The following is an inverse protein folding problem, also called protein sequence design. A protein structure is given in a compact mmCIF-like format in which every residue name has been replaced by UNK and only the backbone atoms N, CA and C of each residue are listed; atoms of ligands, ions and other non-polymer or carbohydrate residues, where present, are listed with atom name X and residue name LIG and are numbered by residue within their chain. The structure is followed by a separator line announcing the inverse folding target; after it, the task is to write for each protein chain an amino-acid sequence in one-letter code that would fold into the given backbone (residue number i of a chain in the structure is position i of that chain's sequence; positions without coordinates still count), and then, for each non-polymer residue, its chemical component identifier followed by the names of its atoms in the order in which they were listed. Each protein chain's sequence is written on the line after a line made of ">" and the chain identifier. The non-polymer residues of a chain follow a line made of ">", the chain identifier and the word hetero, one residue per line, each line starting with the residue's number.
data_IF_072457567796
#
_entry.id   IF_072457567796
#
_cell.length_a   1.000
_cell.length_b   1.000
_cell.length_c   1.000
_cell.angle_alpha   90.00
_cell.angle_beta   90.00
_cell.angle_gamma   90.00
#
_symmetry.space_group_name_H-M   'P 1'
#
loop_
_entity.id
_entity.type
_entity.pdbx_description
1 polymer ?
#
# COMPACT_ATOMS: atom_id res chain seq x y z
N UNK A 1 -21.43 -24.37 -18.41
CA UNK A 1 -20.01 -24.51 -17.59
C UNK A 1 -19.22 -25.74 -17.50
N UNK A 2 -17.67 -25.60 -17.76
CA UNK A 2 -16.81 -26.34 -18.15
C UNK A 2 -16.88 -27.43 -16.59
N UNK A 3 -16.72 -28.79 -16.85
CA UNK A 3 -16.49 -29.39 -15.81
C UNK A 3 -15.37 -28.63 -14.66
N UNK A 4 -14.51 -28.27 -14.93
CA UNK A 4 -13.26 -27.53 -14.33
C UNK A 4 -13.83 -26.76 -13.48
N UNK A 5 -15.09 -25.83 -14.36
CA UNK A 5 -15.38 -24.68 -13.50
C UNK A 5 -16.12 -24.82 -12.45
N UNK A 6 -17.65 -25.83 -12.80
CA UNK A 6 -18.18 -26.41 -11.54
C UNK A 6 -17.23 -26.78 -10.06
N UNK A 7 -16.09 -27.33 -10.47
CA UNK A 7 -15.14 -28.32 -9.48
C UNK A 7 -14.66 -27.00 -8.93
N UNK A 8 -14.17 -26.32 -9.13
CA UNK A 8 -13.75 -24.69 -8.63
C UNK A 8 -14.73 -24.11 -7.87
N UNK A 9 -15.66 -24.07 -8.38
CA UNK A 9 -16.99 -23.01 -7.91
C UNK A 9 -17.86 -23.61 -6.62
N UNK A 10 -17.93 -25.26 -6.70
CA UNK A 10 -17.93 -25.80 -5.51
C UNK A 10 -16.51 -25.99 -4.33
N UNK A 11 -15.63 -26.14 -4.79
CA UNK A 11 -14.89 -26.00 -3.95
C UNK A 11 -14.57 -24.42 -2.52
N UNK A 12 -14.52 -23.44 -3.63
CA UNK A 12 -15.31 -22.07 -3.59
C UNK A 12 -16.26 -21.69 -2.46
N UNK A 13 -17.32 -22.02 -2.84
CA UNK A 13 -18.66 -22.47 -1.99
C UNK A 13 -18.38 -23.43 -0.98
N UNK A 14 -17.75 -24.59 -0.73
CA UNK A 14 -17.52 -25.24 0.63
C UNK A 14 -16.52 -24.12 1.40
N UNK A 15 -15.11 -23.75 1.05
CA UNK A 15 -14.32 -22.46 1.21
C UNK A 15 -15.20 -21.81 2.47
N UNK A 16 -15.74 -20.70 1.77
CA UNK A 16 -16.77 -19.90 2.28
C UNK A 16 -17.76 -20.26 2.84
N UNK A 17 -18.19 -21.00 3.54
CA UNK A 17 -19.23 -21.73 4.10
C UNK A 17 -18.51 -22.04 5.36
N UNK A 18 -17.54 -22.69 5.00
CA UNK A 18 -16.72 -23.22 6.25
C UNK A 18 -15.79 -22.05 7.03
N UNK A 19 -15.20 -21.02 5.94
CA UNK A 19 -14.71 -19.80 6.03
C UNK A 19 -15.35 -18.66 6.10
N UNK A 20 -16.09 -18.01 6.40
CA UNK A 20 -16.65 -17.09 5.78
C UNK A 20 -15.68 -15.85 6.40
N UNK A 21 -15.23 -14.72 5.05
CA UNK A 21 -13.97 -13.66 5.37
C UNK A 21 -14.95 -12.80 6.32
N UNK A 22 -14.02 -12.26 7.25
CA UNK A 22 -14.46 -11.10 8.34
C UNK A 22 -14.18 -10.02 7.84
N UNK A 23 -15.47 -9.50 8.36
CA UNK A 23 -15.73 -7.75 7.93
C UNK A 23 -14.35 -6.91 8.14
N UNK A 24 -13.79 -5.74 6.76
CA UNK A 24 -12.83 -5.17 7.01
C UNK A 24 -13.52 -4.06 8.20
N UNK A 25 -12.46 -3.19 8.52
CA UNK A 25 -12.83 -2.15 9.54
C UNK A 25 -13.37 -1.23 9.02
N UNK A 26 -14.61 -0.68 9.96
CA UNK A 26 -15.36 0.48 9.20
C UNK A 26 -16.10 -0.24 7.70
N UNK A 27 -16.75 -1.62 7.74
CA UNK A 27 -17.26 -2.28 7.01
C UNK A 27 -18.34 -1.17 6.26
N UNK A 28 -19.50 -1.36 7.06
CA UNK A 28 -20.47 -0.25 6.62
C UNK A 28 -20.32 0.98 5.86
N UNK A 29 -19.32 1.72 5.98
CA UNK A 29 -18.77 3.09 5.19
C UNK A 29 -18.09 2.17 3.64
N UNK A 30 -17.49 0.67 3.37
CA UNK A 30 -16.65 0.55 1.79
C UNK A 30 -17.79 -0.13 0.82
N UNK A 31 -17.46 0.71 -0.25
CA UNK A 31 -17.63 -0.32 -1.65
C UNK A 31 -17.15 -1.80 -1.42
N UNK A 32 -18.02 -2.54 -1.76
CA UNK A 32 -17.80 -3.95 -2.32
C UNK A 32 -17.59 -4.16 -3.42
N UNK A 33 -16.85 -4.70 -3.85
CA UNK A 33 -16.71 -5.44 -5.00
C UNK A 33 -16.38 -6.70 -5.69
N UNK A 34 -17.14 -7.18 -6.70
CA UNK A 34 -16.73 -9.01 -6.67
C UNK A 34 -16.92 -9.41 -8.02
N UNK A 35 -15.75 -10.19 -8.48
CA UNK A 35 -16.14 -11.02 -9.53
C UNK A 35 -16.64 -12.41 -9.28
N UNK A 36 -17.18 -13.27 -10.56
CA UNK A 36 -17.77 -14.04 -10.44
C UNK A 36 -17.43 -15.15 -11.61
N UNK A 37 -16.94 -16.75 -11.04
CA UNK A 37 -16.81 -17.66 -12.20
C UNK A 37 -17.71 -17.51 -13.67
N UNK A 38 -16.84 -17.53 -14.46
CA UNK A 38 -17.22 -17.43 -16.02
C UNK A 38 -17.33 -15.90 -16.32
N UNK A 39 -17.26 -15.03 -15.58
CA UNK A 39 -17.57 -13.71 -15.93
C UNK A 39 -16.15 -13.33 -16.28
N UNK A 40 -15.97 -11.94 -16.87
CA UNK A 40 -15.00 -11.26 -17.43
C UNK A 40 -14.76 -9.49 -16.49
N UNK A 41 -15.80 -9.22 -16.01
CA UNK A 41 -16.40 -8.05 -15.02
C UNK A 41 -16.17 -7.62 -14.09
N UNK A 42 -15.95 -6.87 -12.89
CA UNK A 42 -16.38 -6.82 -11.45
C UNK A 42 -17.66 -6.14 -11.32
N UNK A 43 -18.49 -6.37 -10.67
CA UNK A 43 -19.60 -6.20 -10.39
C UNK A 43 -18.98 -5.04 -8.91
N UNK A 44 -19.79 -3.94 -8.86
CA UNK A 44 -19.49 -2.88 -8.06
C UNK A 44 -20.54 -2.15 -7.89
N UNK A 45 -20.21 -1.28 -6.85
CA UNK A 45 -21.68 -0.28 -5.82
C UNK A 45 -22.41 -1.49 -5.38
N UNK A 46 -21.72 -1.67 -4.68
CA UNK A 46 -22.19 -2.92 -3.42
C UNK A 46 -21.86 -2.65 -2.22
N UNK A 47 -22.50 -2.63 -1.05
CA UNK A 47 -22.12 -2.52 0.29
C UNK A 47 -22.89 -3.37 1.42
N UNK A 48 -22.67 -3.54 2.53
CA UNK A 48 -23.31 -4.43 3.62
C UNK A 48 -23.30 -3.03 4.80
N UNK A 49 -24.58 -3.19 5.58
CA UNK A 49 -25.31 -2.78 6.30
C UNK A 49 -25.20 -3.77 8.00
N UNK A 50 -25.00 -5.06 7.36
CA UNK A 50 -24.96 -6.31 8.85
C UNK A 50 -23.90 -7.17 8.18
N UNK A 51 -23.14 -7.03 8.98
CA UNK A 51 -22.40 -8.72 9.03
C UNK A 51 -22.65 -9.61 8.44
N UNK A 52 -23.63 -10.30 8.72
CA UNK A 52 -24.47 -11.63 8.89
C UNK A 52 -25.03 -11.37 7.20
N UNK A 53 -24.96 -9.85 6.30
CA UNK A 53 -25.87 -9.98 5.05
C UNK A 53 -24.39 -10.21 4.29
N UNK A 54 -23.01 -9.69 4.95
CA UNK A 54 -21.81 -9.77 4.02
C UNK A 54 -21.45 -11.32 3.97
N UNK A 55 -21.63 -11.59 4.86
CA UNK A 55 -21.13 -13.58 5.42
C UNK A 55 -22.07 -14.33 4.66
N UNK A 56 -23.24 -14.05 4.25
CA UNK A 56 -24.44 -14.50 4.07
C UNK A 56 -23.81 -14.91 2.03
N UNK A 57 -23.64 -13.94 1.79
CA UNK A 57 -23.31 -12.98 0.16
C UNK A 57 -22.03 -13.99 -0.23
N UNK A 58 -21.04 -14.59 0.12
CA UNK A 58 -20.32 -15.44 -0.11
C UNK A 58 -20.15 -16.91 -0.70
N UNK A 59 -21.05 -17.61 0.21
CA UNK A 59 -21.26 -19.16 -0.11
C UNK A 59 -22.86 -19.02 -0.93
N UNK A 60 -23.38 -18.05 -0.89
CA UNK A 60 -24.78 -17.54 -2.08
C UNK A 60 -24.41 -17.47 -3.48
N UNK A 61 -23.04 -16.61 -3.40
CA UNK A 61 -23.03 -16.28 -4.46
C UNK A 61 -21.58 -16.52 -5.11
N UNK A 62 -20.64 -16.73 -3.81
CA UNK A 62 -19.16 -17.59 -4.56
C UNK A 62 -18.51 -16.80 -5.35
N UNK A 63 -18.02 -15.86 -5.02
CA UNK A 63 -17.31 -14.90 -6.02
C UNK A 63 -15.82 -15.68 -5.96
N UNK A 64 -15.26 -15.41 -7.39
CA UNK A 64 -13.97 -15.85 -7.84
C UNK A 64 -12.93 -15.02 -6.96
N UNK A 65 -13.21 -13.24 -7.14
CA UNK A 65 -12.49 -12.86 -6.64
C UNK A 65 -13.58 -11.47 -5.51
N UNK A 66 -13.39 -11.35 -4.32
CA UNK A 66 -13.67 -10.12 -3.24
C UNK A 66 -13.14 -9.33 -3.54
N UNK A 67 -13.51 -7.72 -3.44
CA UNK A 67 -12.66 -6.48 -3.15
C UNK A 67 -13.18 -5.64 -2.25
N UNK A 68 -12.54 -4.51 -1.63
CA UNK A 68 -13.39 -3.81 -0.80
C UNK A 68 -12.76 -2.54 -1.37
N UNK A 69 -13.29 -1.23 -1.28
CA UNK A 69 -12.48 -0.14 -1.12
C UNK A 69 -11.39 0.02 -0.16
N UNK A 70 -10.81 1.07 -0.49
CA UNK A 70 -9.59 1.64 0.68
C UNK A 70 -10.61 3.04 1.02
N UNK A 71 -11.36 3.49 0.39
CA UNK A 71 -11.82 4.74 0.75
C UNK A 71 -13.12 4.32 1.46
N UNK A 72 -13.54 5.03 2.48
CA UNK A 72 -14.87 5.46 3.92
C UNK A 72 -16.14 6.19 2.42
N UNK A 73 -17.24 6.17 2.67
CA UNK A 73 -17.79 6.55 2.13
C UNK A 73 -19.48 6.72 3.10
N UNK A 74 -20.18 7.75 2.74
CA UNK A 74 -21.38 8.35 3.28
C UNK A 74 -22.38 7.12 2.99
N UNK A 75 -22.36 7.26 1.45
CA UNK A 75 -23.55 6.05 0.91
C UNK A 75 -22.62 5.07 0.16
N UNK A 76 -22.08 4.10 0.46
CA UNK A 76 -21.13 3.42 -0.44
C UNK A 76 -21.53 2.63 -1.80
N UNK A 77 -22.87 2.31 -1.41
CA UNK A 77 -23.31 1.38 -2.97
C UNK A 77 -24.21 2.54 -3.90
N UNK A 78 -23.70 3.87 -3.58
CA UNK A 78 -23.85 4.87 -4.92
C UNK A 78 -23.52 4.47 -6.31
N UNK A 79 -24.38 5.04 -6.89
CA UNK A 79 -23.54 5.02 -8.64
C UNK A 79 -22.43 6.13 -8.60
N UNK A 80 -22.36 7.10 -8.08
CA UNK A 80 -21.34 8.55 -8.70
C UNK A 80 -20.62 8.65 -7.38
N UNK A 81 -19.60 9.18 -7.52
CA UNK A 81 -18.43 9.39 -6.42
C UNK A 81 -19.20 10.68 -5.44
N UNK A 82 -19.90 11.83 -6.32
CA UNK A 82 -20.82 13.07 -5.38
C UNK A 82 -21.98 12.11 -4.62
N UNK A 83 -22.53 11.30 -5.04
CA UNK A 83 -23.66 10.82 -4.51
C UNK A 83 -23.38 9.80 -2.96
N UNK A 84 -21.81 8.91 -3.72
CA UNK A 84 -21.26 8.58 -2.11
C UNK A 84 -21.19 9.19 -1.08
N UNK A 85 -20.60 10.68 -1.49
CA UNK A 85 -20.23 11.44 -0.12
C UNK A 85 -18.54 10.46 0.25
N UNK A 86 -17.26 11.30 -0.06
CA UNK A 86 -16.35 10.63 0.39
C UNK A 86 -15.93 10.75 1.76
N UNK A 87 -15.48 10.09 2.90
CA UNK A 87 -15.46 10.77 4.26
C UNK A 87 -13.85 10.12 4.70
N UNK A 88 -12.99 9.42 3.65
CA UNK A 88 -11.41 9.08 3.97
C UNK A 88 -11.14 7.94 3.38
N UNK A 89 -9.78 7.62 3.31
CA UNK A 89 -9.30 6.05 2.92
C UNK A 89 -8.33 5.79 3.56
N UNK A 90 -7.92 4.90 3.95
CA UNK A 90 -6.53 3.92 4.06
C UNK A 90 -5.54 4.59 3.26
N UNK A 91 -4.38 4.45 3.88
CA UNK A 91 -2.87 4.59 2.84
C UNK A 91 -2.19 3.09 2.97
N UNK A 92 -2.98 3.00 2.00
CA UNK A 92 -2.43 1.58 1.10
C UNK A 92 -1.50 1.82 0.13
N UNK A 93 -0.02 0.41 0.61
CA UNK A 93 1.21 0.17 0.00
C UNK A 93 0.95 -1.35 -0.90
N UNK A 94 0.94 -1.11 -1.86
CA UNK A 94 1.19 -2.29 -2.66
C UNK A 94 2.09 -2.97 -3.75
N UNK A 95 3.09 -3.72 -2.98
CA UNK A 95 4.22 -4.40 -3.80
C UNK A 95 4.27 -5.48 -4.04
N UNK A 96 4.39 -5.38 -5.49
CA UNK A 96 4.13 -6.72 -6.19
C UNK A 96 5.67 -6.90 -6.98
N UNK A 97 6.19 -8.56 -6.87
CA UNK A 97 7.61 -8.69 -7.29
C UNK A 97 7.65 -8.29 -8.80
N UNK A 98 6.57 -8.00 -9.84
CA UNK A 98 6.81 -7.28 -11.23
C UNK A 98 7.34 -6.37 -11.16
N UNK A 99 7.70 -5.56 -10.11
CA UNK A 99 7.79 -4.11 -9.92
C UNK A 99 9.05 -4.18 -9.03
N UNK A 100 9.60 -4.86 -8.94
CA UNK A 100 10.64 -4.87 -7.98
C UNK A 100 12.30 -4.99 -9.06
N UNK A 101 12.96 -4.29 -8.93
CA UNK A 101 13.88 -3.75 -9.47
C UNK A 101 15.13 -5.28 -9.37
N UNK A 102 15.47 -6.54 -10.26
CA UNK A 102 16.30 -6.98 -10.26
C UNK A 102 15.67 -8.90 -10.17
N UNK A 103 14.03 -8.50 -10.09
CA UNK A 103 13.31 -9.57 -9.92
C UNK A 103 13.26 -9.97 -11.40
N UNK A 104 14.01 -9.69 -12.47
CA UNK A 104 13.50 -10.55 -13.53
C UNK A 104 14.52 -11.65 -13.56
N UNK A 105 14.24 -12.59 -14.28
CA UNK A 105 15.09 -14.06 -14.49
C UNK A 105 14.79 -14.49 -13.34
N UNK A 106 14.15 -14.31 -12.09
CA UNK A 106 14.07 -15.38 -10.48
C UNK A 106 13.45 -16.39 -11.07
N UNK A 107 13.23 -17.07 -10.23
CA UNK A 107 12.63 -18.49 -9.85
C UNK A 107 11.33 -17.52 -8.98
N UNK A 108 9.93 -18.24 -9.24
CA UNK A 108 8.87 -17.87 -8.77
C UNK A 108 9.36 -17.79 -7.09
N UNK A 109 9.75 -18.72 -6.71
CA UNK A 109 9.99 -18.70 -5.18
C UNK A 109 11.04 -17.96 -4.19
N UNK A 110 12.40 -17.47 -5.28
CA UNK A 110 13.12 -16.97 -5.03
C UNK A 110 12.53 -15.16 -5.65
N UNK A 111 11.74 -15.03 -6.13
CA UNK A 111 10.84 -13.40 -7.06
C UNK A 111 10.00 -13.28 -5.45
N UNK A 112 9.42 -14.07 -4.80
CA UNK A 112 8.55 -14.05 -3.50
C UNK A 112 9.70 -13.55 -2.22
N UNK A 113 10.68 -14.47 -2.29
CA UNK A 113 11.82 -13.94 -1.22
C UNK A 113 12.16 -12.83 -1.39
N UNK A 114 12.28 -11.93 -2.65
CA UNK A 114 12.78 -10.79 -2.92
C UNK A 114 11.94 -9.89 -2.63
N UNK A 115 10.83 -9.96 -2.81
CA UNK A 115 8.99 -9.16 -2.66
C UNK A 115 9.34 -9.05 -1.07
N UNK A 116 9.37 -10.30 -0.38
CA UNK A 116 9.01 -9.77 0.98
C UNK A 116 10.05 -9.13 2.16
N UNK A 117 11.32 -9.54 0.92
CA UNK A 117 12.45 -8.77 1.93
C UNK A 117 12.39 -7.29 1.67
N UNK A 118 11.84 -6.81 0.95
CA UNK A 118 11.62 -5.10 0.52
C UNK A 118 10.29 -4.40 0.97
N UNK A 119 9.64 -5.49 1.27
CA UNK A 119 8.20 -5.26 2.03
C UNK A 119 8.65 -4.95 3.48
N UNK A 120 9.28 -5.61 4.27
CA UNK A 120 10.45 -6.07 5.48
C UNK A 120 10.85 -4.41 5.06
N UNK A 121 11.44 -3.62 4.44
CA UNK A 121 12.17 -2.89 4.50
C UNK A 121 11.20 -1.72 4.31
N UNK A 122 10.22 -2.11 4.05
CA UNK A 122 9.00 -0.61 3.23
C UNK A 122 8.26 -0.61 5.10
N UNK A 123 8.52 -1.59 5.37
CA UNK A 123 7.48 -1.71 6.88
C UNK A 123 8.12 -1.11 7.83
N UNK A 124 9.35 -2.29 8.56
CA UNK A 124 10.79 -1.28 9.22
C UNK A 124 10.86 0.07 9.23
N UNK A 125 11.80 0.07 7.91
CA UNK A 125 12.79 1.44 8.10
C UNK A 125 11.53 2.58 8.16
N UNK A 126 10.09 2.51 6.96
CA UNK A 126 9.42 3.40 6.85
C UNK A 126 8.11 3.74 7.75
N UNK A 127 7.06 3.00 7.61
CA UNK A 127 6.02 2.66 8.10
C UNK A 127 5.98 3.23 9.31
N UNK A 128 7.05 2.10 10.13
CA UNK A 128 7.24 1.99 11.76
C UNK A 128 8.08 2.84 12.05
N UNK A 129 9.21 3.39 11.26
CA UNK A 129 10.59 3.83 11.50
C UNK A 129 10.18 5.55 11.30
N UNK A 130 10.59 5.96 9.84
CA UNK A 130 10.38 7.41 9.54
C UNK A 130 9.58 8.16 9.97
N UNK A 131 8.15 7.18 9.44
CA UNK A 131 6.41 7.43 9.46
C UNK A 131 6.13 7.58 11.06
N UNK A 132 6.86 6.98 11.77
CA UNK A 132 6.08 6.18 12.86
C UNK A 132 4.82 6.03 13.23
N UNK A 133 3.88 4.93 12.46
CA UNK A 133 2.99 4.43 12.90
C UNK A 133 3.29 3.67 13.63
N UNK A 134 2.35 3.34 14.60
CA UNK A 134 1.82 1.91 15.40
C UNK A 134 1.90 0.81 15.04
N UNK A 135 2.02 -0.23 15.38
CA UNK A 135 1.86 -1.42 14.93
C UNK A 135 0.66 -2.36 14.93
N UNK A 136 -0.53 -1.41 15.82
CA UNK A 136 -1.70 -1.43 15.84
C UNK A 136 -2.70 -1.38 14.80
N UNK A 137 -2.25 0.28 13.95
CA UNK A 137 -2.48 0.41 12.68
C UNK A 137 -2.06 0.18 11.63
N UNK A 138 -0.96 -0.82 11.41
CA UNK A 138 -0.99 -1.52 10.32
C UNK A 138 -1.35 -2.55 10.33
N UNK A 139 -2.53 -3.31 9.11
CA UNK A 139 -2.05 -4.38 9.11
C UNK A 139 -1.64 -4.84 7.55
N UNK A 140 -0.89 -6.06 7.87
CA UNK A 140 0.02 -6.65 6.67
C UNK A 140 -0.89 -7.76 6.09
N UNK A 141 -0.77 -7.99 4.67
CA UNK A 141 -1.70 -8.74 3.83
C UNK A 141 -0.84 -9.86 2.59
N UNK A 142 -0.61 -10.74 2.86
CA UNK A 142 -0.30 -11.28 1.49
C UNK A 142 -1.21 -11.08 0.65
N UNK A 143 -0.94 -10.59 -0.89
CA UNK A 143 -1.88 -10.97 -2.02
C UNK A 143 -2.69 -11.81 -2.51
N UNK A 144 -2.11 -13.02 -2.06
CA UNK A 144 -2.56 -14.23 -2.34
C UNK A 144 -2.13 -14.76 -3.97
N UNK A 145 -0.96 -13.97 -4.10
CA UNK A 145 0.17 -14.12 -5.45
C UNK A 145 0.88 -13.77 -5.71
N UNK A 146 1.78 -12.75 -5.70
CA UNK A 146 3.10 -12.57 -5.98
C UNK A 146 3.63 -11.26 -5.54
N UNK A 147 2.61 -10.84 -3.97
CA UNK A 147 2.73 -9.61 -3.52
C UNK A 147 2.64 -9.60 -1.85
N UNK A 148 2.48 -8.33 -1.11
CA UNK A 148 2.10 -7.67 0.03
C UNK A 148 1.65 -6.56 -0.21
N UNK A 149 0.43 -6.45 0.76
CA UNK A 149 -0.36 -5.46 0.92
C UNK A 149 0.15 -4.72 2.34
N UNK A 150 0.78 -3.26 2.43
CA UNK A 150 0.28 -2.94 3.85
C UNK A 150 -1.01 -2.03 4.11
N UNK A 151 -1.75 -1.67 4.78
CA UNK A 151 -3.04 -1.00 4.94
C UNK A 151 -2.52 -0.22 6.96
N UNK A 152 -2.62 0.97 6.35
CA UNK A 152 -2.18 1.93 7.36
C UNK A 152 -3.56 2.81 7.58
N UNK A 153 -4.05 2.38 8.75
CA UNK A 153 -5.49 3.14 8.92
C UNK A 153 -5.33 4.13 9.89
N UNK A 154 -4.77 5.05 9.94
CA UNK A 154 -4.24 5.43 11.31
C UNK A 154 -4.92 7.17 10.87
N UNK A 155 -5.62 8.12 11.93
CA UNK A 155 -6.68 8.85 11.57
C UNK A 155 -5.76 10.13 10.59
N UNK A 156 -4.59 10.19 11.24
CA UNK A 156 -4.10 11.33 10.55
C UNK A 156 -3.65 11.17 8.81
N UNK A 157 -4.11 9.64 8.07
CA UNK A 157 -3.77 9.29 6.56
C UNK A 157 -5.18 9.38 6.19
N UNK A 158 -5.97 9.61 6.84
CA UNK A 158 -7.36 9.64 5.85
C UNK A 158 -7.96 10.34 5.07
N UNK A 159 -7.57 11.85 6.24
CA UNK A 159 -7.69 12.85 4.90
C UNK A 159 -6.88 13.38 3.53
N UNK A 160 -5.42 12.93 4.02
CA UNK A 160 -4.59 12.50 2.59
C UNK A 160 -5.34 12.34 1.11
N UNK A 161 -4.96 13.43 0.35
CA UNK A 161 -5.57 13.65 -1.14
C UNK A 161 -4.63 12.87 -1.85
N UNK A 162 -4.67 12.61 -3.14
CA UNK A 162 -3.70 12.30 -3.76
C UNK A 162 -2.62 12.71 -3.82
N UNK A 163 -2.03 14.28 -4.26
CA UNK A 163 -0.79 14.89 -3.83
C UNK A 163 -0.19 14.47 -2.66
N UNK A 164 -0.96 14.46 -1.77
CA UNK A 164 -0.14 14.19 -0.37
C UNK A 164 0.49 13.19 -0.11
N UNK A 165 -0.50 11.82 -0.41
CA UNK A 165 0.07 10.32 -0.77
C UNK A 165 1.11 10.46 -2.02
N UNK A 166 1.48 11.31 -2.86
CA UNK A 166 2.44 11.18 -3.84
C UNK A 166 3.46 11.41 -2.93
N UNK A 167 3.68 12.87 -2.27
CA UNK A 167 4.94 12.79 -1.11
C UNK A 167 5.55 11.83 -0.43
N UNK A 168 4.15 11.25 0.12
CA UNK A 168 4.66 10.24 0.75
C UNK A 168 5.36 8.93 0.25
N UNK A 169 5.01 8.49 -1.34
CA UNK A 169 5.78 8.05 -2.26
C UNK A 169 6.98 8.13 -2.52
N UNK A 170 6.93 9.09 -2.59
CA UNK A 170 8.09 10.30 -3.45
C UNK A 170 9.26 10.13 -1.95
N UNK A 171 8.90 9.93 -1.42
CA UNK A 171 9.45 10.19 0.16
C UNK A 171 10.08 8.61 0.69
N UNK A 172 9.44 7.43 0.10
CA UNK A 172 9.89 6.44 0.79
C UNK A 172 10.67 5.64 -0.89
N UNK A 173 10.24 6.40 -1.71
CA UNK A 173 10.97 5.96 -3.01
C UNK A 173 12.16 6.37 -3.51
N UNK A 174 12.22 7.50 -2.56
CA UNK A 174 13.75 9.05 -2.69
C UNK A 174 13.99 9.21 -4.03
N UNK A 175 12.20 9.60 -4.96
CA UNK A 175 11.81 9.79 -5.82
C UNK A 175 12.44 11.70 -5.97
N UNK A 176 13.10 12.20 -6.81
CA UNK A 176 13.63 13.71 -6.87
C UNK A 176 13.97 14.42 -5.34
N UNK A 177 14.72 13.30 -4.70
CA UNK A 177 15.56 13.61 -3.71
C UNK A 177 16.56 14.65 -4.08
N UNK A 178 16.81 15.97 -2.96
CA UNK A 178 17.57 16.94 -3.20
C UNK A 178 19.02 16.54 -2.71
N UNK A 179 19.55 16.61 -3.47
CA UNK A 179 21.10 15.88 -2.90
C UNK A 179 21.98 16.67 -2.01
N UNK A 180 21.45 18.34 -2.73
CA UNK A 180 22.37 19.41 -1.87
C UNK A 180 21.81 19.36 -0.79
N UNK A 181 20.73 19.18 -0.44
CA UNK A 181 19.50 19.56 0.72
C UNK A 181 20.24 18.13 1.70
N UNK A 182 20.37 16.88 1.14
CA UNK A 182 20.89 15.99 1.86
C UNK A 182 22.10 15.90 1.93
N UNK A 183 23.40 16.48 1.63
CA UNK A 183 24.73 16.10 1.91
C UNK A 183 24.87 18.02 1.43
N UNK A 184 24.92 18.85 3.54
CA UNK A 184 24.84 20.31 3.54
C UNK A 184 26.44 20.08 2.84
N UNK A 185 26.74 21.18 1.89
CA UNK A 185 28.34 21.69 1.59
C UNK A 185 28.86 23.22 3.06
N UNK A 186 29.74 22.33 3.44
CA UNK A 186 30.94 23.42 4.17
C UNK A 186 32.02 23.83 3.89
N UNK A 187 32.14 24.79 4.23
CA UNK A 187 33.31 25.49 3.32
C UNK A 187 34.35 24.85 4.61
N UNK A 188 35.38 23.67 3.56
CA UNK A 188 36.48 22.89 4.06
C UNK A 188 37.95 23.53 4.08
N UNK A 189 37.82 24.27 3.13
CA UNK A 189 39.19 25.21 3.38
C UNK A 189 39.13 26.98 2.72
N UNK A 190 40.11 27.39 3.60
CA UNK A 190 40.07 29.40 2.53
C UNK A 190 41.84 29.02 2.16
N UNK A 191 41.70 29.43 0.92
CA UNK A 191 43.15 30.04 0.00
C UNK A 191 43.42 31.23 -0.44
N UNK A 192 43.84 32.01 0.35
CA UNK A 192 44.19 33.70 0.21
C UNK A 192 45.48 33.48 -1.31
N UNK A 193 44.82 34.32 -2.67
CA UNK A 193 45.81 34.26 -3.38
C UNK A 193 46.10 35.85 -3.99
N UNK A 194 46.74 36.28 -3.12
CA UNK A 194 46.85 37.72 -3.06
C UNK A 194 45.58 38.70 -2.64
N UNK A 195 44.64 39.19 -3.39
CA UNK A 195 43.73 40.19 -2.82
C UNK A 195 41.86 38.98 -3.11
N UNK A 196 41.97 37.76 -3.89
CA UNK A 196 40.96 36.79 -3.82
C UNK A 196 41.28 35.99 -3.21
N UNK A 197 40.19 35.54 -2.17
CA UNK A 197 39.65 35.03 -1.57
C UNK A 197 38.91 33.52 -1.93
N UNK A 198 40.22 32.68 -2.41
CA UNK A 198 38.97 31.20 -2.80
C UNK A 198 38.62 30.06 -1.57
N UNK A 199 36.93 30.19 -1.24
CA UNK A 199 36.23 28.77 -0.39
C UNK A 199 35.97 27.51 -1.11
N UNK A 200 37.21 26.80 -1.02
CA UNK A 200 36.72 25.65 -1.16
C UNK A 200 35.46 24.70 -0.23
N UNK A 201 34.57 24.64 -0.80
CA UNK A 201 32.86 23.67 0.01
C UNK A 201 33.68 21.96 -0.37
N UNK A 202 33.24 21.74 1.02
CA UNK A 202 33.09 19.78 0.79
C UNK A 202 31.38 19.59 1.53
N UNK A 203 30.99 18.64 0.95
CA UNK A 203 30.03 18.28 1.43
C UNK A 203 30.28 17.14 2.30
N UNK A 204 29.28 16.90 3.56
CA UNK A 204 29.28 17.19 4.91
C UNK A 204 28.40 15.39 4.73
N UNK A 205 28.88 14.18 5.24
CA UNK A 205 28.13 13.10 5.55
C UNK A 205 27.12 13.59 6.91
N UNK A 206 25.82 13.06 6.57
CA UNK A 206 24.98 13.66 7.59
C UNK A 206 24.80 13.29 8.91
N UNK A 207 24.73 13.16 9.81
CA UNK A 207 24.93 13.03 11.34
C UNK A 207 24.31 11.74 11.39
N UNK A 208 23.81 10.78 12.53
CA UNK A 208 23.62 9.66 12.92
C UNK A 208 22.33 9.79 13.56
N UNK A 209 22.11 11.53 14.15
CA UNK A 209 21.10 11.73 14.43
C UNK A 209 20.14 12.72 13.89
N UNK A 210 20.35 12.45 12.28
CA UNK A 210 19.44 12.86 11.49
C UNK A 210 18.51 12.20 11.31
N UNK A 211 17.61 12.48 10.67
CA UNK A 211 16.24 11.77 10.54
C UNK A 211 16.19 11.92 8.76
N UNK A 212 15.53 10.84 8.50
CA UNK A 212 15.14 10.01 7.25
C UNK A 212 16.07 9.92 6.19
N UNK A 213 15.83 10.92 5.18
CA UNK A 213 16.79 10.28 3.81
C UNK A 213 18.26 10.67 4.31
N UNK A 214 18.15 11.66 5.29
CA UNK A 214 19.95 12.05 5.88
C UNK A 214 20.60 10.92 6.18
N UNK A 215 19.46 10.75 7.70
CA UNK A 215 19.79 9.21 7.95
C UNK A 215 20.48 7.89 7.16
N UNK A 216 19.77 7.97 5.75
CA UNK A 216 19.74 6.36 4.84
C UNK A 216 20.88 7.02 4.40
N UNK A 217 21.87 8.15 4.17
CA UNK A 217 23.08 8.14 3.19
C UNK A 217 24.31 8.36 3.95
#
# INVERSE_FOLDING_TARGET
>A
MSGELDFITRWFGKYYRESPPPPPERFGRREFAFMFFGKDYVQRHLSFSKVGDMQDFFPSRIPSHAYHSSAYYATPGAPTMEEKSWLGADLIFDLDADHIRGAGGLSYPDMLAQVKKEFIRLVDDFLLGDLGFGESELRLVFSGGRGYHAHVSAEEVLQLRSHERREIVDYITGTDLDIDWAFEERASFEKRFGDRQVVQKARIVPSASSGGWRLRM
#
